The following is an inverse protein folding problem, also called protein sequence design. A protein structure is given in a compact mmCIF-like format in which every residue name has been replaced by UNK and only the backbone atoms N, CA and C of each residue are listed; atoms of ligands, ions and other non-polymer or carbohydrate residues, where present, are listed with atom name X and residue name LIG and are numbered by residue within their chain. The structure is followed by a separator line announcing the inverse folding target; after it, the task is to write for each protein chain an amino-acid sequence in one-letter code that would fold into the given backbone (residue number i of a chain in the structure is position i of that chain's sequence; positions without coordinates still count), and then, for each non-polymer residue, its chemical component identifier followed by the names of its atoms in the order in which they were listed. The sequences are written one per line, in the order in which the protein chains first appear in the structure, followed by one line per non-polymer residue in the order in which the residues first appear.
data_IF_906693030339
#
_entry.id   IF_906693030339
#
_cell.length_a   1.000
_cell.length_b   1.000
_cell.length_c   1.000
_cell.angle_alpha   90.00
_cell.angle_beta   90.00
_cell.angle_gamma   90.00
#
_symmetry.space_group_name_H-M   'P 1'
#
loop_
_entity.id
_entity.type
_entity.pdbx_description
1 polymer ?
#
# COMPACT_ATOMS: atom_id res chain seq x y z
N UNK A 1 4.45 -2.73 29.44
CA UNK A 1 4.22 -3.42 28.11
C UNK A 1 4.85 -3.05 26.81
N UNK A 2 5.59 -1.59 26.89
CA UNK A 2 5.88 -0.88 25.53
C UNK A 2 7.75 -1.55 25.31
N UNK A 3 7.93 -3.01 25.52
CA UNK A 3 9.35 -2.93 25.26
C UNK A 3 9.69 -3.96 24.26
N UNK A 4 8.61 -4.69 23.58
CA UNK A 4 8.40 -5.69 22.72
C UNK A 4 8.94 -5.31 21.27
N UNK A 5 9.87 -5.87 20.52
CA UNK A 5 10.29 -5.76 18.98
C UNK A 5 9.41 -7.06 18.37
N UNK A 6 9.16 -6.47 17.21
CA UNK A 6 8.21 -8.02 16.25
C UNK A 6 9.21 -8.66 15.50
N UNK A 7 9.32 -9.83 15.37
CA UNK A 7 10.37 -10.38 14.66
C UNK A 7 9.61 -11.04 13.53
N UNK A 8 10.32 -10.95 12.53
CA UNK A 8 9.31 -11.54 11.27
C UNK A 8 10.57 -12.13 10.15
N UNK A 9 10.29 -12.13 9.11
CA UNK A 9 10.67 -13.16 8.04
C UNK A 9 10.47 -12.13 6.67
N UNK A 10 10.84 -12.34 5.26
CA UNK A 10 10.69 -11.96 3.96
C UNK A 10 9.27 -12.64 3.69
N UNK A 11 8.46 -12.12 3.42
CA UNK A 11 7.02 -12.87 2.83
C UNK A 11 5.99 -12.52 3.97
N UNK A 12 6.30 -12.46 5.18
CA UNK A 12 5.97 -12.57 6.65
C UNK A 12 4.00 -11.06 6.21
N UNK A 13 3.55 -11.06 6.46
CA UNK A 13 2.34 -10.07 6.53
C UNK A 13 1.91 -9.62 7.46
N UNK A 14 2.04 -8.20 7.76
CA UNK A 14 2.14 -7.28 8.93
C UNK A 14 0.67 -6.43 9.22
N UNK A 15 0.02 -6.74 9.79
CA UNK A 15 -1.30 -5.95 10.35
C UNK A 15 -0.66 -4.54 11.21
N UNK A 16 -1.01 -3.49 10.33
CA UNK A 16 -0.08 -1.90 11.24
C UNK A 16 -1.40 -1.62 11.95
N UNK A 17 -0.51 -1.14 13.37
CA UNK A 17 -1.67 -0.86 14.72
C UNK A 17 -1.09 0.60 14.63
N UNK A 18 -0.20 1.10 14.52
CA UNK A 18 0.27 2.44 14.77
C UNK A 18 1.83 2.64 13.56
N UNK A 19 1.19 3.85 13.07
CA UNK A 19 2.54 4.19 11.97
C UNK A 19 2.52 5.77 12.18
N UNK A 20 2.36 6.36 13.44
CA UNK A 20 2.85 7.47 13.77
C UNK A 20 3.89 8.11 13.92
N UNK A 21 5.00 7.31 14.08
CA UNK A 21 6.10 7.02 14.09
C UNK A 21 6.73 7.18 12.52
N UNK A 22 7.95 7.77 11.84
CA UNK A 22 8.11 7.54 10.67
C UNK A 22 9.07 6.13 10.98
N UNK A 23 9.89 5.86 11.54
CA UNK A 23 11.31 4.95 11.28
C UNK A 23 10.57 3.27 12.14
N UNK A 24 9.67 3.82 12.78
CA UNK A 24 9.29 2.56 14.04
C UNK A 24 7.77 2.41 14.07
N UNK A 25 7.13 1.12 13.55
CA UNK A 25 5.57 1.26 13.49
C UNK A 25 5.06 -0.03 14.66
N UNK A 26 3.92 0.47 15.13
CA UNK A 26 3.69 -0.98 16.18
C UNK A 26 2.45 -1.66 14.98
N UNK A 27 3.02 -3.33 15.01
CA UNK A 27 2.15 -3.85 14.24
C UNK A 27 1.99 -5.33 15.15
N UNK A 28 1.24 -6.34 14.27
CA UNK A 28 0.73 -7.56 14.68
C UNK A 28 1.08 -8.66 13.97
N UNK A 29 1.26 -10.08 14.06
CA UNK A 29 1.70 -10.95 12.94
C UNK A 29 0.82 -12.11 14.54
N UNK A 30 -0.45 -13.00 13.58
CA UNK A 30 -1.06 -13.81 14.23
C UNK A 30 -1.32 -12.97 15.71
N UNK A 31 -1.24 -13.60 17.23
CA UNK A 31 -1.52 -13.19 18.10
C UNK A 31 -0.35 -12.64 18.95
N UNK A 32 1.10 -12.33 18.03
CA UNK A 32 2.04 -11.70 19.03
C UNK A 32 2.17 -10.05 18.09
N UNK A 33 2.45 -8.76 18.96
CA UNK A 33 2.20 -7.45 18.83
C UNK A 33 3.69 -6.84 19.05
N UNK A 34 4.18 -5.98 18.26
CA UNK A 34 5.72 -5.64 18.24
C UNK A 34 5.89 -4.43 17.96
N UNK A 35 6.87 -3.38 18.13
CA UNK A 35 7.59 -2.36 17.26
C UNK A 35 8.21 -3.04 16.58
N UNK A 36 8.58 -2.79 15.17
CA UNK A 36 9.09 -3.51 14.05
C UNK A 36 9.33 -2.02 13.20
N UNK A 37 10.70 -2.23 12.48
CA UNK A 37 11.25 -0.70 11.45
C UNK A 37 10.59 -0.82 10.30
N UNK A 38 10.09 0.28 9.90
CA UNK A 38 9.19 0.90 8.72
C UNK A 38 10.05 0.55 7.39
N UNK A 39 11.04 0.72 7.37
CA UNK A 39 12.03 0.18 6.06
C UNK A 39 12.56 -0.79 5.78
N UNK A 40 11.96 -2.06 6.27
CA UNK A 40 12.05 -3.33 5.90
C UNK A 40 10.88 -4.06 6.04
N UNK A 41 9.29 -3.29 5.82
CA UNK A 41 8.44 -3.57 5.32
C UNK A 41 8.06 -2.85 3.62
N UNK A 42 7.45 -3.31 3.00
CA UNK A 42 6.56 -3.00 1.71
C UNK A 42 5.06 -2.84 2.37
N UNK A 43 4.61 -1.39 2.07
CA UNK A 43 2.62 -1.23 2.06
C UNK A 43 2.65 -1.98 0.81
N UNK A 44 1.26 -2.66 1.05
CA UNK A 44 0.33 -2.66 -0.45
C UNK A 44 -0.27 -1.88 -1.32
N UNK A 45 -0.29 -1.74 -2.42
CA UNK A 45 -1.12 -0.87 -3.29
C UNK A 45 -2.27 -1.34 -3.16
N UNK A 46 -3.50 -0.19 -3.16
CA UNK A 46 -4.52 -0.48 -3.08
C UNK A 46 -5.24 -1.45 -1.60
N UNK A 47 -4.77 -0.54 -0.35
CA UNK A 47 -5.53 -0.88 0.83
C UNK A 47 -7.07 -0.26 0.55
N UNK A 48 -8.08 -0.55 -0.03
CA UNK A 48 -9.03 -0.25 0.32
C UNK A 48 -9.73 -0.74 1.91
N UNK A 49 -10.03 0.42 2.75
CA UNK A 49 -10.87 0.07 3.72
C UNK A 49 -12.01 -0.51 3.25
N UNK A 50 -12.17 -1.88 3.98
CA UNK A 50 -13.31 -2.62 4.08
C UNK A 50 -13.81 -1.81 5.25
N UNK A 51 -14.84 -1.26 4.69
CA UNK A 51 -15.93 -0.23 5.30
C UNK A 51 -16.96 -1.25 4.63
N UNK A 52 -17.13 -1.95 5.92
CA UNK A 52 -18.37 -2.77 6.15
C UNK A 52 -19.46 -2.04 5.42
N UNK A 53 -20.31 -2.60 4.17
CA UNK A 53 -21.42 -1.99 4.05
C UNK A 53 -22.43 -2.54 4.93
N UNK A 54 -23.03 -2.01 6.25
CA UNK A 54 -23.90 -2.51 6.83
C UNK A 54 -25.21 -3.10 6.13
N UNK A 55 -25.93 -3.81 6.27
CA UNK A 55 -27.15 -5.11 5.68
C UNK A 55 -28.39 -3.59 5.68
N UNK A 56 -28.45 -3.47 4.46
CA UNK A 56 -29.13 -2.34 3.49
C UNK A 56 -30.76 -3.27 3.66
N UNK A 57 -31.52 -2.98 4.68
CA UNK A 57 -33.09 -4.06 4.41
C UNK A 57 -33.81 -3.83 2.76
N UNK A 58 -34.06 -4.32 2.29
CA UNK A 58 -35.63 -4.81 1.88
C UNK A 58 -36.67 -3.85 0.97
N UNK A 59 -36.25 -3.93 -0.62
CA UNK A 59 -37.05 -4.01 -1.24
C UNK A 59 -38.61 -2.69 -1.72
N UNK A 60 -38.80 -1.87 -2.93
CA UNK A 60 -39.46 -2.52 -3.83
C UNK A 60 -39.47 -1.44 -5.17
N UNK A 61 -39.47 -2.32 -6.04
CA UNK A 61 -40.45 -1.57 -7.52
C UNK A 61 -39.21 -1.25 -9.09
N UNK A 62 -39.87 -1.73 -9.87
CA UNK A 62 -40.15 -1.22 -11.13
C UNK A 62 -38.74 -1.67 -12.36
N UNK A 63 -39.11 -2.45 -13.01
CA UNK A 63 -37.96 -2.36 -14.09
C UNK A 63 -38.26 -1.68 -15.25
N UNK A 64 -37.26 -0.62 -15.78
CA UNK A 64 -38.09 -0.03 -17.16
C UNK A 64 -36.88 -0.72 -17.92
N UNK A 65 -36.96 -1.32 -19.13
CA UNK A 65 -36.70 -2.33 -20.60
C UNK A 65 -35.33 -1.41 -20.77
N UNK A 66 -35.26 0.12 -20.74
CA UNK A 66 -34.23 0.55 -21.81
C UNK A 66 -32.84 1.50 -21.31
N UNK A 67 -32.51 0.99 -20.02
CA UNK A 67 -31.55 1.71 -19.71
C UNK A 67 -30.54 0.41 -20.26
N UNK A 68 -29.19 1.04 -20.83
CA UNK A 68 -28.48 0.44 -21.38
C UNK A 68 -27.39 -0.24 -20.32
N UNK A 69 -26.64 -1.51 -20.75
CA UNK A 69 -25.76 -2.44 -20.26
C UNK A 69 -24.69 -1.61 -19.24
N UNK A 70 -25.07 -2.14 -17.95
CA UNK A 70 -24.74 -0.89 -17.13
C UNK A 70 -24.20 -1.63 -16.00
N UNK A 71 -24.09 -3.19 -15.73
CA UNK A 71 -23.75 -4.07 -14.45
C UNK A 71 -22.82 -4.99 -14.41
N UNK A 72 -22.37 -5.20 -16.37
CA UNK A 72 -21.11 -6.41 -16.05
C UNK A 72 -19.55 -5.30 -16.10
N UNK A 73 -19.46 -3.59 -16.24
CA UNK A 73 -17.98 -3.22 -16.28
C UNK A 73 -17.67 -2.69 -14.70
N UNK A 74 -18.58 -3.07 -13.78
CA UNK A 74 -18.09 -2.39 -12.80
C UNK A 74 -16.99 -3.44 -11.90
N UNK A 75 -16.82 -4.49 -11.73
CA UNK A 75 -15.27 -5.20 -11.43
C UNK A 75 -14.52 -5.19 -12.30
N UNK A 76 -14.31 -5.11 -13.66
CA UNK A 76 -13.16 -4.83 -14.58
C UNK A 76 -12.38 -3.44 -14.45
N UNK A 77 -13.71 -2.47 -14.58
CA UNK A 77 -12.72 -1.25 -14.25
C UNK A 77 -11.95 -1.28 -12.91
N UNK A 78 -12.45 -1.87 -11.85
CA UNK A 78 -11.80 -1.70 -10.86
C UNK A 78 -10.53 -2.32 -10.59
N UNK A 79 -10.42 -3.44 -11.52
CA UNK A 79 -9.09 -4.58 -11.48
C UNK A 79 -8.06 -3.44 -12.40
N UNK A 80 -8.54 -2.51 -13.28
CA UNK A 80 -7.87 -2.03 -14.61
C UNK A 80 -7.64 -0.52 -13.54
N UNK A 81 -7.81 -0.33 -12.71
CA UNK A 81 -7.79 1.32 -11.79
C UNK A 81 -6.83 0.44 -10.54
N UNK A 82 -7.03 -0.70 -10.07
CA UNK A 82 -6.02 -1.15 -9.42
C UNK A 82 -4.37 -1.27 -10.29
N UNK A 83 -5.02 -1.91 -11.19
CA UNK A 83 -3.31 -2.10 -12.00
C UNK A 83 -2.79 -1.02 -12.44
N UNK A 84 -3.59 0.35 -12.43
CA UNK A 84 -2.92 1.78 -12.73
C UNK A 84 -2.08 1.98 -11.29
N UNK A 85 -2.85 1.76 -10.71
CA UNK A 85 -2.29 1.96 -9.28
C UNK A 85 -0.94 1.61 -8.82
N UNK A 86 -0.39 0.22 -9.50
CA UNK A 86 0.83 -0.34 -9.13
C UNK A 86 1.33 -0.05 -10.08
N UNK A 87 0.78 0.19 -11.45
CA UNK A 87 1.76 0.73 -12.21
C UNK A 87 2.27 2.23 -12.26
N UNK A 88 1.71 3.20 -11.34
CA UNK A 88 1.93 4.31 -10.75
C UNK A 88 2.92 4.36 -9.71
N UNK A 89 2.82 3.16 -8.78
CA UNK A 89 3.65 2.96 -7.66
C UNK A 89 4.89 2.64 -8.49
N UNK A 90 5.35 1.85 -9.07
CA UNK A 90 6.54 1.34 -9.67
C UNK A 90 7.17 2.46 -10.62
N UNK A 91 6.50 3.31 -11.49
CA UNK A 91 6.97 4.34 -12.14
C UNK A 91 7.11 5.55 -11.63
N UNK A 92 6.94 5.76 -10.61
CA UNK A 92 7.15 6.48 -9.35
C UNK A 92 8.16 6.43 -8.18
N UNK A 93 8.46 4.65 -7.55
CA UNK A 93 9.73 4.70 -6.81
C UNK A 93 10.68 4.58 -7.84
N UNK A 94 11.00 4.39 -9.14
CA UNK A 94 11.71 4.40 -10.30
C UNK A 94 12.02 5.35 -10.13
N UNK A 95 11.69 6.76 -10.62
CA UNK A 95 11.87 7.96 -10.66
C UNK A 95 12.80 8.28 -9.33
N UNK A 96 12.21 8.08 -8.33
CA UNK A 96 12.19 9.01 -7.05
C UNK A 96 14.46 7.68 -7.01
N UNK A 97 14.14 6.24 -7.19
CA UNK A 97 15.60 5.54 -6.87
C UNK A 97 16.43 6.27 -7.68
N UNK A 98 16.38 6.34 -9.17
CA UNK A 98 16.90 6.84 -10.21
C UNK A 98 17.77 8.59 -9.48
N UNK A 99 16.77 9.14 -8.73
CA UNK A 99 16.99 10.48 -8.33
C UNK A 99 18.35 10.11 -7.62
N UNK A 100 17.47 9.37 -6.23
CA UNK A 100 18.83 9.02 -5.87
C UNK A 100 20.04 8.38 -6.28
N UNK A 101 20.08 7.41 -6.94
CA UNK A 101 21.06 7.16 -7.48
C UNK A 101 22.03 8.37 -8.13
N UNK A 102 21.44 9.45 -8.91
CA UNK A 102 22.03 10.38 -9.59
C UNK A 102 23.01 11.38 -8.87
N UNK A 103 22.14 11.53 -7.01
CA UNK A 103 22.83 12.20 -5.80
C UNK A 103 23.78 11.95 -5.38
N UNK A 104 24.00 10.76 -5.82
CA UNK A 104 25.13 9.86 -4.63
C UNK A 104 26.26 9.85 -5.95
N UNK A 105 25.78 9.90 -7.10
CA UNK A 105 26.91 10.08 -8.08
C UNK A 105 27.67 11.52 -8.35
N UNK A 106 26.71 12.07 -8.51
CA UNK A 106 27.06 13.77 -8.92
C UNK A 106 27.15 14.55 -7.47
N UNK A 107 26.69 13.88 -6.18
CA UNK A 107 26.89 14.62 -5.21
C UNK A 107 28.33 14.31 -4.46
N UNK A 108 28.39 13.07 -4.37
CA UNK A 108 29.14 12.08 -2.92
C UNK A 108 30.61 11.67 -3.85
N UNK A 109 30.27 10.73 -5.12
CA UNK A 109 31.38 10.07 -6.03
C UNK A 109 32.28 10.82 -7.01
N UNK A 110 31.49 11.62 -7.53
CA UNK A 110 32.11 12.98 -8.20
C UNK A 110 33.27 14.05 -7.15
N UNK A 111 32.63 14.37 -6.25
CA UNK A 111 33.92 14.99 -5.58
C UNK A 111 34.70 14.01 -5.02
N UNK A 112 34.67 13.20 -4.54
CA UNK A 112 35.65 12.10 -4.45
C UNK A 112 36.78 12.07 -4.81
N UNK A 113 36.60 11.83 -6.46
CA UNK A 113 37.47 11.74 -7.62
C UNK A 113 37.78 12.83 -7.68
N UNK A 114 37.53 14.08 -7.63
CA UNK A 114 38.52 15.71 -7.86
C UNK A 114 39.12 15.30 -6.69
N UNK A 115 39.66 15.04 -5.07
CA UNK A 115 40.63 15.12 -3.96
C UNK A 115 41.69 13.93 -4.79
#
# INVERSE_FOLDING_TARGET
MANRELAFKAGDVIKVLDASNKDWWWGQIDDEEGWFPASFVRLWVNQEDEVEEGPSDVQNGHLDPNSDCLCLGRPLQNRDQMRANVINEIMSTERHYIKHLKDICEGYLKQCRKR
#
